data_IF_139403610620
#
_entry.id   IF_139403610620
#
_cell.length_a   1.000
_cell.length_b   1.000
_cell.length_c   1.000
_cell.angle_alpha   90.00
_cell.angle_beta   90.00
_cell.angle_gamma   90.00
#
_symmetry.space_group_name_H-M   'P 1'
#
loop_
_entity.id
_entity.type
_entity.pdbx_description
1 polymer ?
#
# COMPACT_ATOMS: atom_id res chain seq x y z
N UNK A 1 10.06 18.96 -26.79
CA UNK A 1 9.15 18.19 -25.70
C UNK A 1 9.67 18.62 -24.59
N UNK A 2 8.78 19.45 -23.71
CA UNK A 2 9.50 19.42 -22.44
C UNK A 2 9.61 19.22 -21.48
N UNK A 3 9.62 17.91 -21.43
CA UNK A 3 9.96 16.25 -20.66
C UNK A 3 11.51 16.22 -21.19
N UNK A 4 12.21 15.99 -20.23
CA UNK A 4 13.67 15.31 -20.52
C UNK A 4 13.69 14.15 -21.03
N UNK A 5 12.72 13.37 -20.68
CA UNK A 5 12.47 12.06 -20.84
C UNK A 5 11.31 11.65 -22.21
N UNK A 6 11.82 10.79 -22.50
CA UNK A 6 10.86 10.10 -24.01
C UNK A 6 9.81 9.67 -23.26
N UNK A 7 8.82 9.72 -24.24
CA UNK A 7 7.54 9.12 -23.94
C UNK A 7 7.58 7.11 -22.93
N UNK A 8 8.99 6.70 -23.94
CA UNK A 8 9.19 5.40 -23.17
C UNK A 8 9.30 5.49 -21.75
N UNK A 9 10.56 6.21 -21.69
CA UNK A 9 11.08 6.86 -20.47
C UNK A 9 10.42 7.41 -19.56
N UNK A 10 9.20 8.07 -19.49
CA UNK A 10 8.05 8.83 -18.35
C UNK A 10 7.70 7.03 -18.36
N UNK A 11 6.90 6.13 -19.11
CA UNK A 11 6.23 5.11 -19.08
C UNK A 11 7.33 3.64 -17.92
N UNK A 12 8.16 4.01 -18.02
CA UNK A 12 9.14 3.49 -17.25
C UNK A 12 9.30 3.47 -16.04
N UNK A 13 9.63 5.10 -15.86
CA UNK A 13 9.78 5.46 -14.24
C UNK A 13 8.14 5.19 -13.48
N UNK A 14 6.98 5.81 -14.28
CA UNK A 14 5.81 5.59 -13.31
C UNK A 14 5.39 3.89 -13.52
N UNK A 15 6.30 3.53 -14.40
CA UNK A 15 5.77 1.28 -13.99
C UNK A 15 6.88 1.33 -12.70
N UNK A 16 8.02 1.72 -12.58
CA UNK A 16 8.57 1.16 -10.97
C UNK A 16 8.23 2.59 -9.96
N UNK A 17 7.57 3.45 -10.25
CA UNK A 17 6.70 3.89 -8.61
C UNK A 17 5.53 3.23 -8.30
N UNK A 18 4.52 2.50 -9.11
CA UNK A 18 3.88 1.52 -8.94
C UNK A 18 4.41 -0.17 -8.33
N UNK A 19 5.29 -0.15 -9.04
CA UNK A 19 5.85 -1.51 -8.86
C UNK A 19 6.24 -1.68 -7.01
N UNK A 20 6.79 -2.78 -6.70
CA UNK A 20 7.80 -2.35 -5.26
C UNK A 20 8.92 -2.07 -4.88
N UNK A 21 8.91 -1.08 -3.63
CA UNK A 21 9.93 -0.84 -3.41
C UNK A 21 9.93 0.94 -3.60
N UNK A 22 8.33 1.18 -3.31
CA UNK A 22 8.18 3.04 -3.44
C UNK A 22 8.78 3.54 -2.46
N UNK A 23 9.10 4.83 -2.41
CA UNK A 23 9.40 5.49 -1.38
C UNK A 23 8.32 5.43 -0.30
N UNK A 24 7.17 5.18 0.11
CA UNK A 24 6.55 4.84 1.14
C UNK A 24 6.80 3.68 1.78
N UNK A 25 7.30 2.64 0.87
CA UNK A 25 7.16 0.98 1.21
C UNK A 25 8.59 1.13 1.95
N UNK A 26 9.62 1.72 1.75
CA UNK A 26 11.21 1.87 1.70
C UNK A 26 11.08 2.66 3.42
N UNK A 27 10.26 4.16 3.59
CA UNK A 27 10.53 4.60 4.69
C UNK A 27 9.71 3.92 5.90
N UNK A 28 8.75 3.06 5.23
CA UNK A 28 8.12 2.14 6.32
C UNK A 28 9.29 1.19 6.70
N UNK A 29 9.34 0.05 5.49
CA UNK A 29 10.49 -0.96 6.28
C UNK A 29 11.48 -0.50 7.14
N UNK A 30 12.24 0.60 6.72
CA UNK A 30 13.12 1.17 7.62
C UNK A 30 12.66 1.37 8.98
N UNK A 31 11.98 2.19 8.87
CA UNK A 31 11.23 2.08 10.83
C UNK A 31 10.27 0.54 11.39
N UNK A 32 10.14 -0.28 10.80
CA UNK A 32 10.24 -1.10 11.16
C UNK A 32 11.40 -2.33 11.12
N UNK A 33 12.56 -1.98 10.84
CA UNK A 33 13.46 -2.37 11.11
C UNK A 33 14.36 -2.03 12.26
N UNK A 34 14.10 -0.65 12.47
CA UNK A 34 14.11 0.16 13.31
C UNK A 34 14.21 -0.80 14.74
N UNK A 35 12.61 -1.13 15.06
CA UNK A 35 11.93 -1.78 16.08
C UNK A 35 12.00 -3.27 16.46
N UNK A 36 13.71 -3.83 15.57
CA UNK A 36 13.38 -5.32 15.53
C UNK A 36 12.80 -5.46 14.73
N UNK A 37 11.60 -5.62 13.94
CA UNK A 37 11.06 -6.06 13.13
C UNK A 37 11.47 -6.95 12.00
N UNK A 38 11.26 -8.32 11.91
CA UNK A 38 11.65 -8.89 10.62
C UNK A 38 10.57 -9.41 9.57
N UNK A 39 10.60 -8.65 8.49
CA UNK A 39 9.68 -8.66 7.37
C UNK A 39 10.53 -9.31 6.12
N UNK A 40 9.53 -9.36 5.36
CA UNK A 40 9.63 -9.93 4.09
C UNK A 40 8.74 -9.71 3.17
N UNK A 41 9.37 -9.16 1.94
CA UNK A 41 8.60 -8.38 0.98
C UNK A 41 7.93 -9.17 -0.37
N UNK A 42 8.63 -10.05 -0.93
CA UNK A 42 8.46 -11.05 -1.93
C UNK A 42 7.32 -12.34 -1.01
N UNK A 43 6.59 -11.63 -1.70
CA UNK A 43 5.46 -13.20 -1.83
C UNK A 43 4.36 -13.29 -2.44
N UNK A 44 3.58 -14.35 -2.43
CA UNK A 44 2.42 -14.94 -3.37
C UNK A 44 1.25 -14.83 -2.73
N UNK A 45 1.16 -13.91 -2.11
CA UNK A 45 -0.82 -13.87 -1.59
C UNK A 45 -1.22 -13.26 -2.34
N UNK A 46 -2.71 -13.14 -2.44
CA UNK A 46 -3.40 -12.74 -3.21
C UNK A 46 -3.55 -11.44 -2.92
N UNK A 47 -3.36 -10.24 -3.39
CA UNK A 47 -3.35 -8.82 -3.61
C UNK A 47 -2.13 -8.81 -3.90
N UNK A 48 -0.76 -9.48 -3.46
CA UNK A 48 0.39 -8.92 -3.57
C UNK A 48 0.77 -8.15 -1.85
N UNK A 49 0.55 -8.64 -0.97
CA UNK A 49 0.88 -7.34 -0.14
C UNK A 49 2.37 -6.86 -0.02
N UNK A 50 2.33 -5.54 0.26
CA UNK A 50 3.60 -4.86 0.20
C UNK A 50 4.54 -5.49 1.20
N UNK A 51 4.19 -5.86 2.00
CA UNK A 51 5.23 -6.16 3.31
C UNK A 51 4.44 -7.30 4.55
N UNK A 52 5.15 -8.68 4.78
CA UNK A 52 4.46 -9.73 5.07
C UNK A 52 5.10 -10.06 6.77
N UNK A 53 4.15 -10.37 7.52
CA UNK A 53 4.72 -11.46 8.49
C UNK A 53 4.38 -12.88 8.72
N UNK A 54 5.06 -13.78 7.95
CA UNK A 54 4.20 -15.23 7.79
C UNK A 54 4.08 -15.56 8.69
N UNK A 55 5.35 -15.57 9.58
CA UNK A 55 4.76 -16.52 11.24
C UNK A 55 3.84 -15.61 12.18
N UNK A 56 3.24 -14.22 12.27
CA UNK A 56 2.30 -14.06 12.53
C UNK A 56 0.89 -13.99 11.97
N UNK A 57 1.16 -13.88 10.49
CA UNK A 57 -0.03 -13.87 8.97
C UNK A 57 -0.61 -12.70 9.23
N UNK A 58 0.64 -11.84 9.41
CA UNK A 58 0.46 -10.29 9.06
C UNK A 58 -0.02 -9.61 7.84
N UNK A 59 -0.32 -9.13 6.67
CA UNK A 59 -0.15 -8.43 5.70
C UNK A 59 -0.64 -7.10 5.62
N UNK A 60 0.59 -6.20 5.05
CA UNK A 60 0.22 -4.73 4.91
C UNK A 60 0.61 -4.45 3.68
N UNK A 61 -0.16 -3.05 3.75
CA UNK A 61 -0.60 -2.44 2.49
C UNK A 61 -0.07 -1.06 2.36
N UNK A 62 0.64 -0.59 1.35
CA UNK A 62 1.15 1.22 1.88
C UNK A 62 0.35 1.58 0.45
N UNK A 63 -0.70 1.89 0.62
CA UNK A 63 -1.82 2.31 -0.54
C UNK A 63 -1.50 4.26 -1.06
N UNK A 64 -2.19 4.36 -2.24
CA UNK A 64 -1.64 5.80 -2.39
C UNK A 64 -3.00 6.41 -2.23
N UNK A 65 -3.14 7.44 -2.15
CA UNK A 65 -3.77 8.15 -1.64
C UNK A 65 -4.99 8.28 -2.81
N UNK A 66 -4.73 8.69 -4.15
CA UNK A 66 -5.23 8.89 -5.18
C UNK A 66 -6.02 7.78 -5.44
N UNK A 67 -5.36 6.78 -5.94
CA UNK A 67 -6.02 5.43 -6.50
C UNK A 67 -6.65 4.40 -5.44
N UNK A 68 -6.48 4.63 -4.50
CA UNK A 68 -7.16 4.04 -3.96
C UNK A 68 -8.27 4.85 -2.98
N UNK A 69 -8.56 6.04 -3.39
CA UNK A 69 -9.86 7.25 -3.00
C UNK A 69 -9.79 7.10 -1.91
N UNK A 70 -9.04 7.61 -1.24
CA UNK A 70 -8.80 8.10 0.00
C UNK A 70 -9.78 8.99 0.76
N UNK A 71 -10.10 10.03 -0.48
CA UNK A 71 -11.52 11.08 -0.33
C UNK A 71 -12.07 11.04 -0.67
N UNK A 72 -12.54 9.75 -1.35
CA UNK A 72 -13.53 9.55 -2.89
C UNK A 72 -14.95 10.30 -2.42
N UNK A 73 -15.23 9.56 -1.51
CA UNK A 73 -16.51 10.67 -0.88
C UNK A 73 -16.80 11.93 -0.80
N UNK A 74 -15.64 12.46 -0.63
CA UNK A 74 -15.32 14.52 -0.64
C UNK A 74 -15.19 14.63 -1.99
N UNK A 75 -14.58 13.88 -2.58
CA UNK A 75 -13.75 14.63 -3.86
C UNK A 75 -14.19 14.09 -5.23
N UNK A 76 -15.16 13.02 -4.87
CA UNK A 76 -15.25 12.15 -6.18
C UNK A 76 -15.83 13.14 -7.37
N UNK A 77 -17.07 13.92 -6.93
CA UNK A 77 -17.63 14.50 -7.84
C UNK A 77 -16.86 15.47 -8.92
N UNK A 78 -16.01 16.07 -8.50
CA UNK A 78 -15.12 16.46 -9.31
C UNK A 78 -14.43 16.20 -10.69
N UNK A 79 -13.77 14.21 -9.54
CA UNK A 79 -13.56 13.35 -10.93
C UNK A 79 -14.01 13.46 -12.10
N UNK A 80 -13.09 12.96 -13.43
CA UNK A 80 -14.03 12.67 -14.76
C UNK A 80 -14.18 11.42 -14.31
N UNK A 81 -14.99 10.60 -15.25
CA UNK A 81 -16.01 9.83 -15.32
C UNK A 81 -14.68 8.62 -15.64
N UNK A 82 -13.52 8.28 -15.82
CA UNK A 82 -12.64 7.74 -16.34
C UNK A 82 -12.19 7.63 -14.80
N UNK A 83 -11.77 8.50 -14.39
CA UNK A 83 -10.95 8.43 -12.62
C UNK A 83 -11.98 7.76 -11.62
N UNK A 84 -13.11 8.01 -12.05
CA UNK A 84 -14.18 7.75 -11.29
C UNK A 84 -14.29 5.98 -10.82
N UNK A 85 -14.05 5.47 -12.06
CA UNK A 85 -14.49 4.22 -12.44
C UNK A 85 -13.49 3.38 -12.36
N UNK A 86 -11.81 3.75 -12.24
CA UNK A 86 -11.03 2.96 -12.42
C UNK A 86 -10.81 3.36 -10.52
N UNK A 87 -11.09 4.75 -9.53
CA UNK A 87 -11.02 4.85 -8.60
C UNK A 87 -12.16 3.95 -7.72
N UNK A 88 -13.06 3.43 -8.07
CA UNK A 88 -14.18 2.31 -8.01
C UNK A 88 -13.76 1.08 -7.84
N UNK A 89 -12.86 0.56 -8.73
CA UNK A 89 -12.64 -0.41 -9.28
C UNK A 89 -11.26 -0.89 -8.68
N UNK A 90 -10.41 -0.44 -7.90
CA UNK A 90 -9.53 -0.18 -7.05
C UNK A 90 -9.76 -0.77 -5.59
N UNK A 91 -10.89 0.49 -5.45
CA UNK A 91 -11.84 0.12 -3.99
C UNK A 91 -12.27 -1.08 -3.89
N UNK A 92 -13.10 -1.53 -4.80
CA UNK A 92 -13.43 -2.78 -4.83
C UNK A 92 -12.73 -3.98 -4.56
N UNK A 93 -11.55 -3.69 -5.29
CA UNK A 93 -10.57 -5.00 -5.93
C UNK A 93 -9.78 -5.26 -3.79
N UNK A 94 -9.08 -3.91 -3.72
CA UNK A 94 -9.11 -3.85 -2.08
C UNK A 94 -9.79 -4.62 -0.77
N UNK A 95 -11.16 -4.15 -1.20
CA UNK A 95 -12.14 -5.00 -0.76
C UNK A 95 -12.15 -6.21 -0.54
N UNK A 96 -12.29 -7.07 -1.99
CA UNK A 96 -11.91 -8.40 -2.55
C UNK A 96 -10.82 -8.88 -1.55
N UNK A 97 -9.14 -8.15 -1.79
CA UNK A 97 -8.62 -8.20 -1.33
C UNK A 97 -8.66 -8.99 0.38
N UNK A 98 -9.21 -7.97 1.00
CA UNK A 98 -9.00 -8.07 2.20
C UNK A 98 -9.85 -9.09 3.07
N UNK A 99 -11.22 -9.27 2.16
CA UNK A 99 -11.99 -9.96 2.53
C UNK A 99 -11.60 -11.58 2.53
N UNK A 100 -10.80 -11.74 1.53
CA UNK A 100 -9.76 -13.05 0.89
C UNK A 100 -8.78 -13.59 1.80
N UNK A 101 -7.95 -12.59 1.93
CA UNK A 101 -7.06 -12.55 2.95
C UNK A 101 -7.35 -13.03 4.33
N UNK A 102 -8.43 -12.70 4.95
CA UNK A 102 -8.73 -12.26 6.28
C UNK A 102 -9.56 -14.34 6.39
N UNK A 103 -10.25 -14.45 5.25
CA UNK A 103 -10.98 -15.71 5.35
C UNK A 103 -9.65 -16.57 5.23
N UNK A 104 -8.64 -16.75 5.03
CA UNK A 104 -7.30 -17.53 5.25
C UNK A 104 -6.36 -17.09 6.28
N UNK A 105 -6.99 -16.52 7.11
CA UNK A 105 -6.41 -16.33 8.42
C UNK A 105 -5.34 -15.39 8.72
N UNK A 106 -5.29 -14.74 7.85
CA UNK A 106 -4.49 -13.54 7.62
C UNK A 106 -5.04 -12.18 8.54
N UNK A 107 -4.44 -11.12 9.26
CA UNK A 107 -4.41 -10.18 9.19
C UNK A 107 -4.16 -9.06 8.83
N UNK A 108 -5.26 -7.90 7.82
CA UNK A 108 -4.36 -7.45 6.49
C UNK A 108 -4.86 -5.63 7.48
N UNK A 109 -3.61 -4.85 7.40
CA UNK A 109 -3.50 -3.43 7.84
C UNK A 109 -3.12 -2.85 6.74
N UNK A 110 -3.95 -1.39 6.10
CA UNK A 110 -3.30 -0.45 5.16
C UNK A 110 -3.17 0.66 6.11
N UNK A 111 -2.21 1.14 4.95
CA UNK A 111 -1.69 2.58 5.68
C UNK A 111 -2.00 3.36 4.42
N UNK A 112 -2.21 4.50 4.49
CA UNK A 112 -2.35 5.87 3.67
C UNK A 112 -1.00 6.13 3.74
N UNK A 113 -0.36 6.47 2.38
CA UNK A 113 0.79 7.25 1.69
C UNK A 113 1.21 8.58 2.52
N UNK A 114 0.04 9.40 2.98
CA UNK A 114 0.04 10.34 4.22
C UNK A 114 1.00 10.42 5.24
N UNK A 115 -0.24 9.03 5.80
CA UNK A 115 0.19 8.42 6.93
C UNK A 115 1.73 7.95 7.44
N UNK A 116 2.03 7.30 6.49
CA UNK A 116 3.39 6.62 6.06
C UNK A 116 4.45 8.19 6.31
N UNK A 117 4.19 8.87 5.49
CA UNK A 117 5.19 10.02 5.43
C UNK A 117 5.05 10.49 6.46
N UNK A 118 4.03 11.28 7.17
CA UNK A 118 3.54 12.16 8.48
C UNK A 118 4.46 11.26 9.73
N UNK A 119 4.29 10.19 9.75
CA UNK A 119 4.13 9.29 10.65
C UNK A 119 4.67 7.92 10.84
N UNK A 120 6.20 7.63 10.17
CA UNK A 120 6.19 6.16 9.88
C UNK A 120 6.58 5.41 11.17
N UNK A 121 7.09 6.03 12.40
CA UNK A 121 7.12 5.06 13.31
C UNK A 121 6.05 4.89 14.13
N UNK A 122 4.79 5.67 13.80
CA UNK A 122 3.98 5.38 14.51
C UNK A 122 2.69 4.32 14.28
N UNK A 123 3.30 4.45 12.59
CA UNK A 123 2.36 2.85 11.53
C UNK A 123 3.48 1.65 12.23
N UNK A 124 4.57 2.11 12.25
CA UNK A 124 5.59 1.15 12.52
C UNK A 124 5.15 0.18 14.03
N UNK A 125 4.24 1.01 14.94
CA UNK A 125 4.50 1.32 16.23
C UNK A 125 3.18 0.06 16.33
N UNK A 126 2.33 0.59 15.58
CA UNK A 126 0.60 -0.06 14.90
C UNK A 126 0.87 -1.60 15.03
N UNK A 127 1.85 -2.01 13.89
CA UNK A 127 1.99 -3.27 12.93
C UNK A 127 2.58 -3.72 13.85
N UNK A 128 3.51 -3.10 15.01
CA UNK A 128 4.57 -4.55 16.12
C UNK A 128 3.51 -4.71 17.31
N UNK A 129 2.47 -3.68 17.86
CA UNK A 129 1.62 -4.53 18.89
C UNK A 129 0.60 -5.23 17.98
N UNK A 130 0.22 -5.18 16.99
CA UNK A 130 -0.66 -6.15 16.46
C UNK A 130 0.23 -7.25 16.18
N UNK A 131 1.17 -7.26 15.89
CA UNK A 131 1.93 -8.86 15.94
C UNK A 131 2.42 -9.64 17.47
N UNK A 132 2.61 -8.32 18.30
CA UNK A 132 3.22 -9.27 19.61
C UNK A 132 1.70 -9.70 20.27
N UNK A 133 0.51 -9.06 19.95
CA UNK A 133 -1.09 -9.56 20.10
C UNK A 133 -1.56 -10.82 19.68
N UNK A 134 -0.48 -11.50 18.93
CA UNK A 134 -0.75 -12.39 18.34
C UNK A 134 -0.14 -13.58 18.99
#
# INVERSE_FOLDING_TARGET
MSDIFSVKKRSEIMRKVRNKNTNIELILRKALFKKGLRFRVKNKLFGKPDIIFPSKKVAIFCDGDFWHGKNFKKEGEGYKIFWKNKIKTNIERDSLVNKTLKKNGWKVLRFWKAEIIKNPNECAEKIRNVIIEN
#
